data_IF_857219151562
#
_entry.id   IF_857219151562
#
_cell.length_a   1.000
_cell.length_b   1.000
_cell.length_c   1.000
_cell.angle_alpha   90.00
_cell.angle_beta   90.00
_cell.angle_gamma   90.00
#
_symmetry.space_group_name_H-M   'P 1'
#
loop_
_entity.id
_entity.type
_entity.pdbx_description
1 polymer ?
#
# COMPACT_ATOMS: atom_id res chain seq x y z
N UNK A 1 -25.10 -1.87 -11.64
CA UNK A 1 -25.06 -1.45 -9.76
C UNK A 1 -23.71 -0.59 -9.39
N UNK A 2 -24.12 0.25 -8.96
CA UNK A 2 -22.78 1.44 -8.57
C UNK A 2 -21.89 0.14 -7.73
N UNK A 3 -20.71 -0.31 -8.49
CA UNK A 3 -19.65 -0.97 -7.77
C UNK A 3 -18.58 0.03 -6.72
N UNK A 4 -19.43 -0.81 -5.32
CA UNK A 4 -18.71 -0.16 -4.18
C UNK A 4 -17.70 -0.04 -4.28
N UNK A 5 -16.70 1.08 -3.80
CA UNK A 5 -15.15 1.30 -4.21
C UNK A 5 -14.86 1.97 -2.54
N UNK A 6 -13.21 1.66 -1.93
CA UNK A 6 -13.37 2.55 -0.68
C UNK A 6 -11.78 2.82 -1.08
N UNK A 7 -12.03 3.65 -0.94
CA UNK A 7 -10.16 4.82 -1.01
C UNK A 7 -9.30 4.33 0.44
N UNK A 8 -8.24 3.54 0.39
CA UNK A 8 -7.36 3.79 1.33
C UNK A 8 -6.09 4.80 1.33
N UNK A 9 -5.90 5.52 1.85
CA UNK A 9 -5.11 5.86 1.73
C UNK A 9 -4.21 6.04 2.65
N UNK A 10 -2.85 5.74 2.11
CA UNK A 10 -1.70 5.72 3.45
C UNK A 10 -0.35 6.08 2.69
N UNK A 11 0.36 6.89 4.27
CA UNK A 11 1.96 7.83 3.73
C UNK A 11 2.61 6.47 4.33
N UNK A 12 3.88 6.48 3.87
CA UNK A 12 5.29 5.93 3.92
C UNK A 12 4.74 4.06 4.35
N UNK A 13 5.74 2.93 4.62
CA UNK A 13 5.57 1.85 4.79
C UNK A 13 4.60 1.55 5.98
N UNK A 14 4.70 1.98 7.06
CA UNK A 14 3.87 1.40 8.25
C UNK A 14 2.49 1.67 8.19
N UNK A 15 1.95 2.70 7.52
CA UNK A 15 0.81 3.11 7.43
C UNK A 15 -0.05 2.18 6.16
N UNK A 16 0.52 2.29 5.17
CA UNK A 16 0.77 1.54 3.91
C UNK A 16 0.66 -0.41 4.14
N UNK A 17 1.80 -0.94 5.06
CA UNK A 17 1.28 -2.50 5.63
C UNK A 17 0.15 -2.33 6.20
N UNK A 18 -0.46 -1.63 7.37
CA UNK A 18 -1.73 -1.63 7.45
C UNK A 18 -3.00 -1.69 6.78
N UNK A 19 -2.91 -1.10 6.13
CA UNK A 19 -4.07 -0.02 4.93
C UNK A 19 -4.04 -1.97 4.09
N UNK A 20 -3.32 -2.71 3.58
CA UNK A 20 -3.02 -3.78 2.94
C UNK A 20 -3.38 -4.98 3.78
N UNK A 21 -2.89 -4.96 5.26
CA UNK A 21 -3.37 -5.93 6.18
C UNK A 21 -5.31 -6.35 6.41
N UNK A 22 -5.61 -4.83 6.65
CA UNK A 22 -7.15 -4.57 6.09
C UNK A 22 -7.45 -4.86 5.45
N UNK A 23 -7.24 -4.92 4.12
CA UNK A 23 -7.70 -4.93 3.07
C UNK A 23 -7.80 -6.89 2.63
N UNK A 24 -6.81 -7.23 3.41
CA UNK A 24 -7.14 -9.13 2.94
C UNK A 24 -7.67 -9.65 4.41
N UNK A 25 -7.77 -9.02 5.30
CA UNK A 25 -8.98 -9.41 6.54
C UNK A 25 -10.11 -8.95 5.97
N UNK A 26 -10.36 -7.77 5.56
CA UNK A 26 -11.92 -7.80 4.80
C UNK A 26 -12.39 -8.54 3.70
N UNK A 27 -11.22 -8.75 2.55
CA UNK A 27 -11.25 -10.08 1.67
C UNK A 27 -11.75 -11.22 1.99
N UNK A 28 -11.20 -11.93 3.46
CA UNK A 28 -11.78 -13.12 4.24
C UNK A 28 -13.22 -12.85 4.61
N UNK A 29 -13.42 -11.88 4.92
CA UNK A 29 -14.83 -11.66 5.73
C UNK A 29 -15.83 -11.71 4.67
N UNK A 30 -15.52 -10.72 3.26
CA UNK A 30 -16.58 -10.16 2.20
C UNK A 30 -16.66 -12.22 1.79
N UNK A 31 -15.65 -12.36 1.36
CA UNK A 31 -15.39 -13.79 0.82
C UNK A 31 -16.51 -14.88 1.78
N UNK A 32 -16.52 -15.01 2.72
CA UNK A 32 -17.24 -15.82 3.70
C UNK A 32 -18.78 -15.39 3.65
N UNK A 33 -18.97 -13.77 3.84
CA UNK A 33 -20.35 -13.57 3.64
C UNK A 33 -21.27 -13.13 2.38
N UNK A 34 -20.44 -12.70 1.37
CA UNK A 34 -21.33 -12.55 0.22
C UNK A 34 -20.72 -13.24 -1.13
N UNK A 35 -19.69 -14.37 -0.89
CA UNK A 35 -19.16 -15.09 -2.09
C UNK A 35 -18.75 -13.94 -2.45
N UNK A 36 -17.98 -12.96 -2.82
CA UNK A 36 -17.43 -11.90 -3.09
C UNK A 36 -15.80 -11.78 -2.75
N UNK A 37 -14.98 -11.46 -4.24
CA UNK A 37 -13.60 -11.22 -4.08
C UNK A 37 -13.51 -9.81 -4.07
N UNK A 38 -12.32 -9.40 -3.49
CA UNK A 38 -11.55 -7.92 -3.65
C UNK A 38 -10.64 -7.74 -4.16
N UNK A 39 -10.42 -6.66 -5.47
CA UNK A 39 -9.09 -6.13 -5.47
C UNK A 39 -8.77 -4.99 -4.89
N UNK A 40 -7.54 -4.16 -4.87
CA UNK A 40 -6.43 -3.68 -5.03
C UNK A 40 -5.86 -2.87 -5.69
N UNK A 41 -6.14 -1.66 -6.05
CA UNK A 41 -5.59 -0.92 -7.33
C UNK A 41 -4.85 0.29 -6.54
N UNK A 42 -3.66 -0.20 -6.57
CA UNK A 42 -2.13 0.89 -6.09
C UNK A 42 -2.56 1.89 -7.01
N UNK A 43 -2.38 3.34 -6.90
CA UNK A 43 -2.20 4.66 -7.37
C UNK A 43 -1.58 5.59 -6.66
N UNK A 44 -0.69 6.66 -6.80
CA UNK A 44 0.14 7.79 -6.18
C UNK A 44 -0.85 8.79 -6.17
N UNK A 45 -1.67 9.14 -5.02
CA UNK A 45 -2.05 10.48 -4.75
C UNK A 45 -1.67 12.18 -4.84
N UNK A 46 -0.13 11.85 -4.38
CA UNK A 46 -0.03 13.46 -4.08
C UNK A 46 2.05 13.27 -4.43
N UNK A 47 2.16 12.37 -4.23
CA UNK A 47 3.58 11.95 -4.38
C UNK A 47 4.00 10.47 -4.75
N UNK A 48 5.32 10.13 -4.55
CA UNK A 48 5.43 8.58 -4.38
C UNK A 48 5.47 7.56 -3.10
N UNK A 49 5.78 8.79 -2.16
CA UNK A 49 4.97 8.07 -1.07
C UNK A 49 3.90 7.95 0.06
N UNK A 50 2.64 8.17 -1.08
CA UNK A 50 1.59 8.70 -0.80
C UNK A 50 0.85 7.38 -1.41
N UNK A 51 0.56 6.34 -1.02
CA UNK A 51 0.26 5.50 -2.03
C UNK A 51 -1.24 5.21 -1.10
N UNK A 52 -2.36 5.22 -2.61
CA UNK A 52 -3.83 5.00 -2.39
C UNK A 52 -4.30 3.88 -2.96
N UNK A 53 -4.96 2.77 -2.28
CA UNK A 53 -5.38 1.53 -2.18
C UNK A 53 -6.56 1.50 -2.72
N UNK A 54 -7.25 1.81 -3.88
CA UNK A 54 -8.44 1.51 -4.29
C UNK A 54 -8.50 0.20 -4.60
N UNK A 55 -10.00 0.01 -3.39
CA UNK A 55 -10.36 -1.92 -3.39
C UNK A 55 -11.67 -1.62 -4.10
N UNK A 56 -11.95 -2.75 -4.73
CA UNK A 56 -13.62 -3.25 -5.13
C UNK A 56 -13.74 -4.30 -5.21
N UNK A 57 -14.85 -4.56 -5.01
CA UNK A 57 -15.66 -5.81 -4.88
C UNK A 57 -15.83 -6.10 -6.12
N UNK A 58 -15.24 -7.59 -6.28
CA UNK A 58 -15.69 -8.96 -7.64
C UNK A 58 -15.99 -9.67 -7.63
N UNK A 59 -17.20 -10.09 -8.59
CA UNK A 59 -17.82 -11.24 -8.68
C UNK A 59 -16.61 -12.58 -8.73
N UNK A 60 -15.32 -12.79 -9.45
CA UNK A 60 -14.38 -13.51 -9.71
C UNK A 60 -12.94 -13.14 -9.24
N UNK A 61 -12.69 -14.20 -8.91
CA UNK A 61 -11.57 -14.23 -7.47
C UNK A 61 -10.24 -14.03 -8.98
N UNK A 62 -9.39 -12.84 -8.49
CA UNK A 62 -7.96 -12.96 -9.00
C UNK A 62 -6.68 -14.28 -8.47
N UNK A 63 -6.82 -15.07 -9.40
CA UNK A 63 -6.22 -16.51 -8.99
C UNK A 63 -4.85 -16.48 -9.88
N UNK A 64 -3.81 -16.57 -9.22
CA UNK A 64 -2.83 -16.84 -10.04
C UNK A 64 -2.73 -18.71 -10.84
N UNK A 65 -2.23 -18.85 -11.82
CA UNK A 65 -1.95 -19.43 -12.28
C UNK A 65 -1.12 -20.68 -11.68
N UNK A 66 -1.09 -21.61 -11.69
CA UNK A 66 0.25 -22.93 -10.80
C UNK A 66 1.59 -22.46 -11.09
N UNK A 67 2.07 -22.27 -12.42
CA UNK A 67 3.06 -21.67 -12.95
C UNK A 67 3.71 -19.87 -13.08
N UNK A 68 2.60 -19.28 -12.62
CA UNK A 68 2.61 -17.73 -12.25
C UNK A 68 4.02 -17.63 -11.96
N UNK A 69 4.82 -16.72 -12.31
CA UNK A 69 6.43 -16.11 -11.67
C UNK A 69 5.92 -15.60 -10.58
N UNK A 70 6.80 -16.30 -9.71
CA UNK A 70 7.04 -15.39 -7.96
C UNK A 70 7.88 -14.48 -7.85
N UNK A 71 8.06 -13.60 -7.70
CA UNK A 71 8.92 -12.32 -6.88
C UNK A 71 9.00 -12.40 -6.07
N UNK A 72 10.31 -12.37 -4.77
CA UNK A 72 10.59 -12.36 -3.73
C UNK A 72 10.65 -10.65 -3.60
N UNK A 73 10.05 -9.89 -2.74
CA UNK A 73 10.36 -8.41 -2.28
C UNK A 73 11.02 -8.27 -1.16
N UNK A 74 12.06 -7.42 -0.92
CA UNK A 74 13.02 -6.80 0.14
C UNK A 74 12.56 -5.70 0.17
N UNK A 75 12.80 -5.16 1.56
CA UNK A 75 12.69 -3.81 1.51
C UNK A 75 13.68 -2.94 0.91
N UNK A 76 15.04 -3.38 0.32
CA UNK A 76 15.57 -2.87 -0.17
C UNK A 76 15.66 -2.84 -2.00
N UNK A 77 14.41 -3.29 -2.09
CA UNK A 77 14.46 -3.60 -3.49
C UNK A 77 13.83 -2.45 -4.15
N UNK A 78 14.22 -2.30 -5.07
CA UNK A 78 14.01 -0.67 -6.87
C UNK A 78 12.62 -1.17 -6.86
N UNK A 79 11.38 -0.17 -6.16
CA UNK A 79 10.16 -0.40 -6.58
C UNK A 79 10.65 0.04 -8.29
N UNK A 80 11.42 0.60 -8.98
CA UNK A 80 11.01 0.96 -10.10
C UNK A 80 11.94 -0.07 -11.48
N UNK A 81 12.50 -0.58 -10.81
CA UNK A 81 12.91 -2.04 -11.28
C UNK A 81 11.68 -3.13 -10.92
N UNK A 82 11.55 -3.67 -9.88
CA UNK A 82 10.12 -4.10 -9.85
C UNK A 82 9.00 -3.86 -10.72
N UNK A 83 8.44 -2.72 -10.78
CA UNK A 83 7.68 -1.89 -11.48
C UNK A 83 7.95 -2.35 -13.02
N UNK A 84 8.95 -2.41 -14.10
CA UNK A 84 9.54 -2.71 -15.32
C UNK A 84 9.25 -4.29 -15.40
N UNK A 85 9.87 -5.38 -14.41
CA UNK A 85 9.35 -6.70 -14.34
C UNK A 85 7.95 -6.88 -14.62
N UNK A 86 6.79 -6.07 -13.30
CA UNK A 86 5.13 -6.04 -13.22
C UNK A 86 5.02 -5.49 -14.66
N UNK A 87 5.40 -4.82 -15.45
CA UNK A 87 5.29 -3.74 -16.64
C UNK A 87 5.11 -5.04 -17.46
N UNK A 88 6.32 -5.65 -17.66
CA UNK A 88 6.73 -6.65 -19.08
C UNK A 88 5.37 -7.73 -18.66
N UNK A 89 5.48 -8.51 -17.39
CA UNK A 89 4.76 -9.50 -17.49
C UNK A 89 3.32 -9.04 -17.91
N UNK A 90 2.59 -7.68 -17.18
CA UNK A 90 1.54 -7.42 -18.04
C UNK A 90 1.29 -7.11 -19.47
N UNK A 91 2.36 -6.95 -20.11
CA UNK A 91 2.14 -6.26 -21.80
C UNK A 91 1.99 -8.21 -22.52
N UNK A 92 2.25 -8.93 -21.76
CA UNK A 92 2.47 -10.45 -21.77
C UNK A 92 1.03 -11.23 -21.72
N UNK A 93 0.40 -10.65 -21.61
CA UNK A 93 -0.88 -10.77 -20.61
C UNK A 93 -0.87 -12.11 -19.19
N UNK A 94 0.35 -11.96 -18.73
CA UNK A 94 0.71 -12.81 -17.66
C UNK A 94 0.58 -12.28 -16.28
N UNK A 95 0.17 -12.84 -15.43
CA UNK A 95 -0.47 -13.14 -14.32
C UNK A 95 0.64 -13.27 -13.66
N UNK A 96 1.12 -12.21 -12.41
CA UNK A 96 2.48 -12.24 -11.66
C UNK A 96 2.18 -12.17 -9.74
N UNK A 97 2.87 -13.21 -9.31
CA UNK A 97 2.79 -12.73 -8.07
C UNK A 97 4.30 -12.11 -6.97
N UNK A 98 3.56 -11.37 -6.50
CA UNK A 98 4.79 -10.32 -5.74
C UNK A 98 4.65 -10.81 -3.82
N UNK A 99 5.55 -10.79 -3.38
CA UNK A 99 5.80 -11.43 -2.08
C UNK A 99 6.85 -10.82 -1.33
N UNK A 100 6.22 -10.60 -0.11
CA UNK A 100 6.79 -9.44 0.91
C UNK A 100 6.82 -9.84 2.17
N UNK A 101 7.92 -9.28 3.01
CA UNK A 101 7.57 -9.64 4.57
C UNK A 101 8.05 -7.88 5.08
N UNK A 102 7.21 -8.09 6.10
CA UNK A 102 7.28 -6.46 6.93
C UNK A 102 6.84 -5.64 5.93
N UNK A 103 6.38 -4.15 6.63
CA UNK A 103 6.05 -3.24 6.50
C UNK A 103 6.78 -2.17 4.63
N UNK A 104 8.00 -2.42 4.93
CA UNK A 104 8.80 -1.61 3.97
C UNK A 104 9.05 -2.82 2.39
N UNK A 105 8.73 -3.90 2.49
CA UNK A 105 8.96 -4.69 1.42
C UNK A 105 7.66 -4.97 0.83
N UNK A 106 6.55 -4.66 1.85
CA UNK A 106 5.26 -4.13 1.50
C UNK A 106 4.69 -3.04 1.17
N UNK A 107 5.42 -2.16 1.35
CA UNK A 107 5.49 -0.25 0.70
C UNK A 107 6.04 -0.88 -1.16
N UNK A 108 7.28 -0.70 -1.00
CA UNK A 108 8.27 -1.28 -2.03
C UNK A 108 7.55 -2.22 -3.35
N UNK A 109 6.96 -2.96 -2.99
CA UNK A 109 6.07 -4.29 -3.66
C UNK A 109 4.30 -3.20 -4.49
N UNK A 110 3.91 -2.42 -2.99
CA UNK A 110 2.66 -1.86 -4.12
C UNK A 110 2.92 -0.35 -4.65
N UNK A 111 4.46 -0.06 -4.34
CA UNK A 111 4.50 0.98 -5.27
C UNK A 111 5.03 0.85 -6.37
N UNK A 112 5.79 -0.35 -6.56
CA UNK A 112 6.27 -0.84 -7.83
C UNK A 112 5.06 -1.58 -8.60
N UNK A 113 3.93 -1.62 -7.95
CA UNK A 113 2.53 -2.05 -9.19
C UNK A 113 2.48 -0.62 -9.56
N UNK A 114 1.54 0.27 -8.61
CA UNK A 114 1.34 1.81 -8.86
C UNK A 114 2.42 2.41 -10.16
N UNK A 115 3.87 1.98 -10.14
CA UNK A 115 4.47 2.58 -11.07
C UNK A 115 4.56 1.64 -12.62
N UNK A 116 4.22 0.89 -12.25
CA UNK A 116 3.99 -0.39 -13.18
C UNK A 116 2.38 0.44 -14.11
N UNK A 117 1.38 0.60 -13.26
CA UNK A 117 0.18 1.38 -13.96
C UNK A 117 0.17 2.60 -14.64
N UNK A 118 1.51 3.41 -14.08
CA UNK A 118 1.64 4.15 -14.89
C UNK A 118 2.70 4.10 -16.38
N UNK A 119 2.94 3.32 -16.04
CA UNK A 119 4.04 2.55 -17.40
C UNK A 119 2.75 2.44 -18.59
N UNK A 120 1.91 1.26 -18.27
CA UNK A 120 1.04 0.78 -18.89
C UNK A 120 0.10 1.70 -19.21
N UNK A 121 -0.70 3.06 -18.76
CA UNK A 121 -1.32 4.02 -18.94
C UNK A 121 -0.66 4.35 -20.45
N UNK A 122 0.74 4.85 -20.37
CA UNK A 122 1.43 4.90 -20.80
C UNK A 122 1.72 4.44 -22.12
N UNK A 123 0.79 3.44 -22.89
CA UNK A 123 1.24 2.31 -23.42
C UNK A 123 0.05 2.66 -24.42
N UNK A 124 0.25 1.88 -26.04
CA UNK A 124 -1.18 2.46 -26.88
C UNK A 124 -2.19 1.47 -26.64
N UNK A 125 -2.27 0.06 -25.94
CA UNK A 125 -2.78 -1.05 -25.31
C UNK A 125 -3.90 -0.43 -24.48
N UNK A 126 -3.57 0.48 -23.51
CA UNK A 126 -4.26 1.14 -22.66
C UNK A 126 -4.78 0.34 -21.33
N UNK A 127 -3.67 -0.78 -21.10
CA UNK A 127 -3.79 -2.19 -20.61
C UNK A 127 -3.63 -1.33 -18.59
N UNK A 128 -4.43 -2.05 -17.63
CA UNK A 128 -4.69 -1.39 -16.36
C UNK A 128 -4.11 -2.65 -15.60
N UNK A 129 -4.05 -2.58 -14.20
CA UNK A 129 -2.85 -3.79 -13.46
C UNK A 129 -4.76 -3.80 -12.20
N UNK A 130 -4.57 -5.18 -12.01
CA UNK A 130 -5.51 -5.21 -10.93
C UNK A 130 -5.03 -6.67 -9.80
N UNK A 131 -5.01 -5.77 -8.38
CA UNK A 131 -4.32 -6.71 -7.24
C UNK A 131 -5.08 -7.56 -6.39
N UNK A 132 -4.78 -8.99 -5.88
CA UNK A 132 -5.47 -9.39 -5.08
C UNK A 132 -4.55 -9.76 -3.78
N UNK A 133 -5.00 -9.42 -2.61
CA UNK A 133 -3.52 -9.27 -1.46
C UNK A 133 -4.11 -10.75 -0.76
N UNK A 134 -3.14 -11.90 -0.33
CA UNK A 134 -3.15 -12.47 0.21
C UNK A 134 -2.47 -12.93 1.65
N UNK A 135 -2.64 -13.50 2.78
CA UNK A 135 -1.51 -13.97 3.68
C UNK A 135 -1.30 -15.43 3.14
N UNK A 136 0.20 -15.26 3.41
CA UNK A 136 0.88 -16.52 3.30
C UNK A 136 1.58 -16.93 3.85
N UNK A 137 1.95 -18.00 4.52
CA UNK A 137 3.17 -18.55 5.39
C UNK A 137 4.09 -19.14 4.30
N UNK A 138 5.58 -18.85 4.58
CA UNK A 138 6.39 -18.64 4.34
C UNK A 138 7.56 -19.45 5.39
N UNK A 139 8.48 -20.68 4.80
CA UNK A 139 9.44 -21.07 5.82
C UNK A 139 10.42 -20.50 5.32
N UNK A 140 11.16 -19.57 5.97
CA UNK A 140 12.52 -18.55 5.78
C UNK A 140 14.04 -19.19 5.99
N UNK A 141 14.99 -19.70 5.18
CA UNK A 141 16.02 -20.16 5.42
C UNK A 141 16.40 -19.44 6.39
N UNK A 142 16.75 -21.16 7.43
CA UNK A 142 17.66 -20.44 9.01
C UNK A 142 16.58 -20.37 9.70
N UNK A 143 15.07 -20.73 9.96
CA UNK A 143 14.50 -19.87 10.75
C UNK A 143 13.24 -21.60 10.76
N UNK A 144 12.99 -21.61 11.81
CA UNK A 144 12.55 -23.15 12.26
C UNK A 144 10.92 -22.59 12.39
N UNK A 145 10.27 -21.36 13.01
CA UNK A 145 9.19 -20.99 12.80
C UNK A 145 8.74 -20.43 11.30
N UNK A 146 7.93 -20.86 10.85
CA UNK A 146 6.63 -20.14 9.68
C UNK A 146 6.96 -18.78 9.75
N UNK A 147 6.90 -18.25 8.74
CA UNK A 147 6.36 -16.45 8.87
C UNK A 147 4.90 -16.30 8.40
N UNK A 148 4.50 -15.23 8.60
CA UNK A 148 3.56 -14.37 7.25
C UNK A 148 3.71 -13.80 6.52
N UNK A 149 3.90 -14.20 5.34
CA UNK A 149 4.30 -13.33 4.29
C UNK A 149 2.77 -12.19 3.97
N UNK A 150 2.65 -11.04 3.29
CA UNK A 150 2.22 -11.12 2.51
C UNK A 150 2.13 -10.93 0.64
N UNK A 151 1.27 -11.64 0.28
CA UNK A 151 1.16 -11.93 -1.59
C UNK A 151 0.27 -11.31 -2.31
N UNK A 152 0.53 -10.74 -3.29
CA UNK A 152 0.11 -9.86 -3.74
C UNK A 152 0.21 -10.69 -5.44
N UNK A 153 -0.83 -10.72 -5.89
CA UNK A 153 -1.23 -11.82 -7.40
C UNK A 153 -1.75 -10.32 -8.19
N UNK A 154 -0.98 -10.41 -9.09
CA UNK A 154 -1.22 -8.95 -10.02
C UNK A 154 -1.61 -9.22 -11.40
N UNK A 155 -2.44 -9.17 -11.58
CA UNK A 155 -2.94 -9.39 -13.14
C UNK A 155 -3.20 -8.61 -14.48
N UNK A 156 -3.31 -8.54 -15.56
CA UNK A 156 -3.38 -7.31 -16.57
C UNK A 156 -5.35 -7.41 -16.85
N UNK A 157 -5.57 -5.99 -16.67
CA UNK A 157 -7.06 -6.10 -17.33
C UNK A 157 -7.06 -5.17 -18.74
N UNK A 158 -7.84 -5.28 -19.41
CA UNK A 158 -8.21 -4.51 -20.36
C UNK A 158 -9.07 -3.51 -20.36
N UNK A 159 -9.91 -3.61 -19.06
CA UNK A 159 -10.99 -2.35 -18.40
C UNK A 159 -10.10 -1.38 -17.48
N UNK A 160 -9.79 -0.19 -18.41
CA UNK A 160 -9.49 0.78 -18.07
C UNK A 160 -10.29 0.93 -16.31
N UNK A 161 -10.04 0.58 -14.95
CA UNK A 161 -10.42 0.83 -13.79
C UNK A 161 -10.06 1.99 -13.35
N UNK A 162 -10.72 3.41 -14.13
CA UNK A 162 -10.59 4.67 -14.04
C UNK A 162 -9.72 5.09 -12.89
N UNK A 163 -9.21 5.71 -12.70
CA UNK A 163 -8.16 6.02 -11.51
C UNK A 163 -9.42 7.62 -11.19
N UNK A 164 -10.50 7.52 -10.89
CA UNK A 164 -10.68 8.76 -10.18
C UNK A 164 -10.66 8.89 -9.16
N UNK A 165 -9.53 9.97 -8.63
CA UNK A 165 -9.05 10.51 -6.97
C UNK A 165 -8.52 11.81 -7.68
N UNK A 166 -9.18 12.22 -8.65
CA UNK A 166 -8.89 13.83 -9.05
C UNK A 166 -10.30 14.51 -8.98
N UNK A 167 -10.19 15.31 -7.88
CA UNK A 167 -11.29 16.68 -7.26
C UNK A 167 -12.83 15.85 -6.64
N UNK A 168 -11.78 16.30 -5.87
CA UNK A 168 -13.33 17.48 -4.69
C UNK A 168 -12.26 18.00 -4.14
N UNK A 169 -12.47 18.77 -4.42
CA UNK A 169 -11.48 20.09 -3.46
C UNK A 169 -12.00 20.21 -1.80
N UNK A 170 -11.38 19.83 -1.17
CA UNK A 170 -11.66 20.18 0.37
C UNK A 170 -11.35 21.71 0.27
N UNK A 171 -12.47 22.81 0.69
CA UNK A 171 -11.75 23.97 1.39
C UNK A 171 -10.99 23.58 2.49
N UNK A 172 -9.81 24.39 2.79
CA UNK A 172 -9.33 24.05 3.82
C UNK A 172 -10.02 24.42 4.93
N UNK A 173 -10.61 23.01 5.69
CA UNK A 173 -11.19 23.26 7.13
C UNK A 173 -9.44 24.53 7.58
N UNK A 174 -9.88 25.57 7.71
CA UNK A 174 -8.85 26.57 8.42
C UNK A 174 -8.75 25.90 9.77
N UNK A 175 -7.92 25.17 9.95
CA UNK A 175 -7.22 25.13 11.79
C UNK A 175 -8.04 26.07 12.37
N UNK A 176 -9.19 26.05 13.36
CA UNK A 176 -9.04 27.28 13.94
C UNK A 176 -8.24 28.00 14.51
N UNK A 177 -8.01 28.83 14.02
CA UNK A 177 -7.08 30.48 14.57
C UNK A 177 -7.39 29.96 16.31
N UNK A 178 -6.21 29.87 16.70
CA UNK A 178 -6.03 29.85 18.16
C UNK A 178 -6.68 30.81 18.87
N UNK A 179 -7.32 30.44 19.61
CA UNK A 179 -8.58 31.42 20.33
C UNK A 179 -7.19 32.19 21.52
N UNK A 180 -6.61 33.05 21.75
CA UNK A 180 -5.60 33.32 22.48
C UNK A 180 -6.26 33.10 23.60
N UNK A 181 -5.56 32.47 24.51
CA UNK A 181 -6.00 32.25 25.28
C UNK A 181 -4.93 33.10 26.13
N UNK A 182 -5.80 34.06 27.86
CA UNK A 182 -4.89 34.86 28.30
C UNK A 182 -4.39 34.31 28.81
N UNK A 183 -2.52 35.18 28.82
CA UNK A 183 -1.35 35.34 29.50
C UNK A 183 -1.35 34.88 30.85
N UNK A 184 -1.68 33.69 31.22
CA UNK A 184 -1.76 33.71 32.68
C UNK A 184 -0.14 33.62 33.36
N UNK A 185 0.41 34.68 34.27
CA UNK A 185 1.60 35.00 34.54
C UNK A 185 1.80 33.85 36.00
N UNK A 186 2.45 32.84 35.59
CA UNK A 186 3.33 32.14 36.70
C UNK A 186 3.93 31.22 36.14
N UNK A 187 5.25 31.66 35.91
CA UNK A 187 6.40 30.35 35.89
C UNK A 187 6.78 29.92 37.02
N UNK A 188 7.00 28.61 37.15
CA UNK A 188 7.67 28.15 38.10
C UNK A 188 8.86 27.88 37.58
N UNK A 189 9.83 28.43 38.98
CA UNK A 189 11.29 28.86 38.75
C UNK A 189 11.98 27.08 38.77
N UNK A 190 12.74 26.90 38.12
CA UNK A 190 13.88 25.41 37.80
C UNK A 190 14.66 25.91 38.21
N UNK A 191 15.27 25.51 39.60
CA UNK A 191 16.46 25.80 39.91
C UNK A 191 17.65 25.15 39.45
N UNK A 192 18.44 26.09 38.71
CA UNK A 192 19.95 25.89 38.27
C UNK A 192 20.80 24.54 39.03
N UNK A 193 21.45 23.84 38.50
CA UNK A 193 22.12 22.62 38.85
C UNK A 193 23.57 23.58 39.76
N UNK A 194 23.99 22.52 40.74
CA UNK A 194 24.66 23.21 41.29
C UNK A 194 26.21 22.86 40.24
N UNK A 195 27.56 23.65 40.48
CA UNK A 195 28.23 24.01 39.40
C UNK A 195 29.51 22.72 40.22
N UNK A 196 29.94 21.85 39.50
CA UNK A 196 31.00 20.95 40.12
C UNK A 196 32.22 21.87 40.63
N UNK A 197 32.60 20.50 41.96
CA UNK A 197 33.62 21.31 42.99
C UNK A 197 34.80 20.36 42.44
N UNK A 198 35.68 21.72 42.44
CA UNK A 198 37.17 20.61 41.94
C UNK A 198 37.71 20.49 42.98
N UNK A 199 38.88 19.30 43.08
CA UNK A 199 39.34 18.45 43.90
C UNK A 199 40.60 20.00 44.33
N UNK A 200 40.73 19.70 45.78
CA UNK A 200 42.27 20.17 46.23
C UNK A 200 42.18 19.94 47.68
#
# INVERSE_FOLDING_TARGET
RPTSQVYLFSKYDKSTNLAAKGIVTAAHLIKAKYSKHLAAIPSFRSNRNEVTLKVVAQSDRISAPADAPLLSVAGTTDPKVLAGAVARHARDDQTIILRGIGPRAVFEMLRAVAIARDYLEADEKGQDLLSSLEFVEVQLTGREIKSSALSVVVTPTTTAVTATAAAEGSPMAQLPTEAALPMDSNKPEVPSPPAPSEEA
#
